data_IF_437019601403
#
_entry.id   IF_437019601403
#
_cell.length_a   1.000
_cell.length_b   1.000
_cell.length_c   1.000
_cell.angle_alpha   90.00
_cell.angle_beta   90.00
_cell.angle_gamma   90.00
#
_symmetry.space_group_name_H-M   'P 1'
#
loop_
_entity.id
_entity.type
_entity.pdbx_description
1 polymer ?
#
# COMPACT_ATOMS: atom_id res chain seq x y z
N UNK A 1 64.13 -16.35 21.49
CA UNK A 1 63.59 -15.40 20.74
C UNK A 1 61.96 -15.29 21.00
N UNK A 2 61.62 -14.39 22.10
CA UNK A 2 60.51 -14.24 22.48
C UNK A 2 58.95 -14.28 21.69
N UNK A 3 58.08 -14.92 21.55
CA UNK A 3 57.18 -14.41 20.55
C UNK A 3 56.55 -13.92 21.06
N UNK A 4 55.85 -12.76 20.42
CA UNK A 4 54.28 -11.53 21.19
C UNK A 4 53.20 -12.56 20.80
N UNK A 5 52.35 -12.78 21.80
CA UNK A 5 51.22 -13.45 21.44
C UNK A 5 50.60 -12.93 21.12
N UNK A 6 50.03 -12.23 20.15
CA UNK A 6 48.75 -11.32 19.77
C UNK A 6 47.24 -12.13 20.32
N UNK A 7 46.43 -11.25 21.15
CA UNK A 7 45.40 -11.72 21.27
C UNK A 7 44.25 -12.05 20.15
N UNK A 8 43.91 -13.34 19.37
CA UNK A 8 42.87 -13.72 18.76
C UNK A 8 41.62 -12.79 19.22
N UNK A 9 41.48 -11.89 19.78
CA UNK A 9 39.72 -11.75 20.43
C UNK A 9 39.49 -10.91 19.48
N UNK A 10 39.80 -10.04 18.75
CA UNK A 10 39.32 -8.93 17.98
C UNK A 10 39.32 -9.24 16.74
N UNK A 11 39.44 -10.64 16.13
CA UNK A 11 38.18 -11.25 14.95
C UNK A 11 36.61 -11.42 15.75
N UNK A 12 36.89 -12.27 16.79
CA UNK A 12 35.87 -12.37 17.40
C UNK A 12 34.71 -11.24 17.72
N UNK A 13 35.16 -10.27 18.44
CA UNK A 13 34.76 -8.89 18.32
C UNK A 13 34.38 -8.23 17.24
N UNK A 14 35.39 -7.95 16.29
CA UNK A 14 34.59 -7.55 14.85
C UNK A 14 33.75 -8.69 14.26
N UNK A 15 33.42 -9.60 14.36
CA UNK A 15 32.71 -10.73 13.70
C UNK A 15 31.04 -10.28 14.64
N UNK A 16 31.07 -10.11 15.42
CA UNK A 16 29.80 -9.72 16.44
C UNK A 16 28.94 -8.62 16.04
N UNK A 17 30.36 -7.34 15.66
CA UNK A 17 29.43 -5.98 15.56
C UNK A 17 29.27 -6.15 13.88
N UNK A 18 29.48 -6.86 12.85
CA UNK A 18 29.32 -7.04 12.19
C UNK A 18 28.20 -8.32 11.68
N UNK A 19 27.72 -9.11 12.55
CA UNK A 19 26.56 -9.84 12.46
C UNK A 19 25.67 -8.60 13.02
N UNK A 20 25.32 -7.73 14.29
CA UNK A 20 24.32 -6.85 14.24
C UNK A 20 24.01 -5.97 13.05
N UNK A 21 25.62 -5.58 12.68
CA UNK A 21 25.08 -4.47 11.38
C UNK A 21 24.16 -4.77 10.19
N UNK A 22 24.83 -6.50 10.03
CA UNK A 22 24.07 -7.35 9.00
C UNK A 22 22.37 -7.29 9.67
N UNK A 23 22.59 -7.56 10.63
CA UNK A 23 20.99 -7.44 11.13
C UNK A 23 20.04 -6.55 11.10
N UNK A 24 20.69 -5.54 11.62
CA UNK A 24 20.10 -4.27 11.35
C UNK A 24 19.56 -3.60 9.82
N UNK A 25 20.63 -4.30 9.15
CA UNK A 25 20.16 -3.79 7.16
C UNK A 25 19.71 -4.37 6.90
N UNK A 26 19.49 -6.25 7.06
CA UNK A 26 18.49 -6.33 6.75
C UNK A 26 16.88 -6.58 7.52
N UNK A 27 16.54 -5.49 8.47
CA UNK A 27 15.40 -5.11 8.85
C UNK A 27 15.22 -3.96 8.28
N UNK A 28 16.00 -3.30 8.17
CA UNK A 28 15.65 -2.19 7.13
C UNK A 28 14.67 -2.34 5.86
N UNK A 29 15.69 -2.82 5.19
CA UNK A 29 15.01 -3.73 3.93
C UNK A 29 13.82 -4.40 4.05
N UNK A 30 13.44 -5.17 5.07
CA UNK A 30 12.41 -5.35 5.49
C UNK A 30 11.09 -4.37 5.34
N UNK A 31 11.14 -3.34 5.82
CA UNK A 31 10.86 -2.89 6.50
C UNK A 31 10.71 -1.49 5.61
N UNK A 32 11.61 -1.03 4.69
CA UNK A 32 10.89 -0.39 3.44
C UNK A 32 10.55 -0.91 2.36
N UNK A 33 10.51 -2.56 2.37
CA UNK A 33 9.53 -3.74 1.30
C UNK A 33 7.94 -3.87 1.76
N UNK A 34 7.89 -3.27 3.24
CA UNK A 34 6.61 -3.88 3.69
C UNK A 34 5.95 -2.19 3.71
N UNK A 35 6.55 -0.78 3.39
CA UNK A 35 5.88 0.65 3.14
C UNK A 35 5.67 0.07 1.71
N UNK A 36 6.71 -0.18 0.65
CA UNK A 36 6.67 0.05 -0.48
C UNK A 36 5.32 -1.00 -1.03
N UNK A 37 5.29 -1.94 -0.45
CA UNK A 37 4.11 -2.93 -0.46
C UNK A 37 2.44 -1.92 0.23
N UNK A 38 2.66 -1.87 0.86
CA UNK A 38 1.63 -0.98 1.68
C UNK A 38 0.98 0.32 0.73
N UNK A 39 2.13 0.84 -0.06
CA UNK A 39 1.82 2.10 -0.30
C UNK A 39 1.28 1.83 -2.06
N UNK A 40 1.94 0.71 -2.55
CA UNK A 40 1.49 0.33 -3.83
C UNK A 40 0.27 -0.67 -3.55
N UNK A 41 -0.30 -1.20 -2.76
CA UNK A 41 -1.42 -1.47 -2.49
C UNK A 41 -2.77 -0.52 -2.69
N UNK A 42 -2.37 0.38 -1.64
CA UNK A 42 -3.49 1.67 -1.27
C UNK A 42 -3.38 2.73 -3.12
N UNK A 43 -2.75 2.53 -3.87
CA UNK A 43 -2.57 3.51 -5.00
C UNK A 43 -3.28 2.12 -5.98
N UNK A 44 -3.36 1.24 -6.20
CA UNK A 44 -3.80 0.38 -7.33
C UNK A 44 -5.17 0.72 -6.26
N UNK A 45 -5.51 -0.10 -5.59
CA UNK A 45 -6.90 0.65 -4.58
C UNK A 45 -7.77 1.52 -5.18
N UNK A 46 -6.98 2.74 -5.13
CA UNK A 46 -7.39 4.18 -5.95
C UNK A 46 -7.94 4.28 -6.93
N UNK A 47 -6.78 3.81 -7.46
CA UNK A 47 -6.77 3.46 -9.07
C UNK A 47 -8.29 2.71 -9.53
N UNK A 48 -8.64 1.68 -8.87
CA UNK A 48 -9.98 0.52 -8.84
C UNK A 48 -10.85 1.66 -8.67
N UNK A 49 -11.33 1.77 -7.85
CA UNK A 49 -11.94 2.70 -7.22
C UNK A 49 -12.56 4.14 -8.18
N UNK A 50 -10.96 5.23 -8.90
CA UNK A 50 -11.36 5.99 -9.74
C UNK A 50 -11.85 5.23 -11.05
N UNK A 51 -11.71 4.27 -11.57
CA UNK A 51 -12.22 3.89 -12.15
C UNK A 51 -13.88 3.46 -12.33
N UNK A 52 -14.11 2.69 -11.43
CA UNK A 52 -15.39 2.30 -10.98
C UNK A 52 -16.25 3.78 -10.75
N UNK A 53 -15.83 4.62 -10.24
CA UNK A 53 -16.41 5.76 -10.39
C UNK A 53 -16.83 6.86 -11.60
N UNK A 54 -15.75 6.02 -12.94
CA UNK A 54 -15.84 6.72 -13.87
C UNK A 54 -16.35 6.56 -14.93
N UNK A 55 -16.46 4.57 -14.68
CA UNK A 55 -16.88 4.04 -16.17
C UNK A 55 -18.34 3.87 -15.72
N UNK A 56 -19.00 4.01 -17.38
CA UNK A 56 -20.43 4.11 -17.63
C UNK A 56 -20.84 2.33 -17.52
N UNK A 57 -21.45 2.13 -15.72
CA UNK A 57 -21.52 0.93 -15.49
C UNK A 57 -22.37 0.51 -14.47
N UNK A 58 -23.42 -0.20 -15.16
CA UNK A 58 -24.55 -0.74 -14.32
C UNK A 58 -23.98 -0.89 -12.90
N UNK A 59 -24.80 -0.31 -11.57
CA UNK A 59 -24.65 -0.71 -10.34
C UNK A 59 -24.50 -2.31 -10.28
N UNK A 60 -23.52 -2.46 -9.15
CA UNK A 60 -23.27 -3.94 -9.48
C UNK A 60 -22.00 -4.82 -9.61
N UNK A 61 -21.03 -3.75 -10.75
CA UNK A 61 -19.44 -3.98 -11.33
C UNK A 61 -18.89 -3.99 -9.75
N UNK A 62 -17.96 -4.80 -9.81
CA UNK A 62 -16.96 -5.51 -9.45
C UNK A 62 -15.91 -5.50 -9.78
N UNK A 63 -14.74 -5.07 -9.36
CA UNK A 63 -13.02 -5.54 -9.43
C UNK A 63 -12.40 -5.94 -8.84
N UNK A 64 -12.07 -7.26 -8.85
CA UNK A 64 -11.67 -7.55 -7.79
C UNK A 64 -9.98 -8.08 -8.15
N UNK A 65 -8.86 -7.82 -7.94
CA UNK A 65 -7.79 -8.11 -7.68
C UNK A 65 -6.61 -9.16 -6.52
N UNK A 66 -7.09 -10.24 -7.31
CA UNK A 66 -5.89 -11.07 -5.58
C UNK A 66 -4.53 -11.04 -5.80
N UNK A 67 -3.74 -10.48 -5.40
CA UNK A 67 -2.30 -10.01 -5.67
C UNK A 67 -1.34 -10.88 -4.80
N UNK A 68 -0.42 -11.64 -4.49
CA UNK A 68 0.11 -12.17 -3.29
C UNK A 68 1.09 -10.98 -3.54
N UNK A 69 1.31 -9.71 -2.52
CA UNK A 69 0.93 -9.94 -1.20
C UNK A 69 -0.73 -9.33 -0.82
N UNK A 70 -1.36 -8.42 -1.23
CA UNK A 70 -2.14 -8.08 -1.17
C UNK A 70 -3.86 -8.62 -1.91
N UNK A 71 -4.84 -8.42 -1.14
CA UNK A 71 -6.29 -8.84 -2.14
C UNK A 71 -6.96 -7.55 -2.13
N UNK A 72 -7.24 -6.99 -3.09
CA UNK A 72 -8.14 -5.85 -3.84
C UNK A 72 -9.71 -6.15 -3.90
N UNK A 73 -10.48 -5.44 -3.39
CA UNK A 73 -12.17 -5.72 -3.95
C UNK A 73 -12.57 -4.35 -3.79
N UNK A 74 -12.99 -3.85 -5.25
CA UNK A 74 -13.72 -2.58 -5.11
C UNK A 74 -15.03 -2.91 -6.00
N UNK A 75 -15.86 -2.68 -5.36
CA UNK A 75 -17.78 -2.42 -5.42
C UNK A 75 -18.52 -1.17 -5.97
N UNK A 76 -19.16 -0.98 -6.83
CA UNK A 76 -20.01 0.00 -7.34
C UNK A 76 -21.35 -0.37 -6.72
N UNK A 77 -21.44 0.65 -5.80
CA UNK A 77 -23.30 0.66 -5.14
C UNK A 77 -23.94 1.56 -6.25
N UNK A 78 -25.46 1.89 -5.53
CA UNK A 78 -26.37 2.76 -6.26
C UNK A 78 -25.60 4.31 -6.51
N UNK A 79 -25.16 4.71 -5.52
CA UNK A 79 -24.79 5.93 -5.29
C UNK A 79 -23.76 6.13 -4.85
N UNK A 80 -22.77 5.18 -4.50
CA UNK A 80 -21.16 5.62 -4.00
C UNK A 80 -20.29 4.05 -4.32
N UNK A 81 -19.00 4.35 -4.58
CA UNK A 81 -17.99 3.44 -4.76
C UNK A 81 -17.41 2.97 -3.61
N UNK A 82 -17.24 1.53 -3.22
CA UNK A 82 -16.46 0.96 -2.17
C UNK A 82 -15.54 0.37 -2.56
N UNK A 83 -14.24 0.38 -1.98
CA UNK A 83 -13.23 -0.47 -2.00
C UNK A 83 -12.55 -0.58 -0.96
N UNK A 84 -11.82 -1.64 -0.85
CA UNK A 84 -10.46 -2.32 0.40
C UNK A 84 -9.24 -3.15 -0.62
N UNK A 85 -8.88 -2.73 0.50
CA UNK A 85 -7.45 -3.30 0.53
C UNK A 85 -7.16 -3.99 1.64
N UNK A 86 -6.44 -5.46 1.21
CA UNK A 86 -6.42 -5.98 2.78
C UNK A 86 -5.11 -6.82 2.28
N UNK A 87 -3.60 -6.41 3.34
CA UNK A 87 -2.53 -7.09 3.00
C UNK A 87 -1.81 -7.22 4.03
N UNK A 88 -1.66 -9.06 4.98
CA UNK A 88 -1.23 -9.28 5.71
C UNK A 88 -1.53 -8.53 7.77
N UNK A 89 -0.95 -7.67 7.82
CA UNK A 89 -1.53 -6.52 8.73
C UNK A 89 -1.76 -5.63 8.69
N UNK A 90 -2.45 -5.14 8.07
CA UNK A 90 -2.86 -3.57 7.32
C UNK A 90 -4.36 -4.46 6.32
N UNK A 91 -4.95 -3.30 6.53
CA UNK A 91 -6.25 -2.60 5.88
C UNK A 91 -6.41 -1.38 5.27
N UNK A 92 -6.89 -0.88 4.26
CA UNK A 92 -7.40 0.07 3.78
C UNK A 92 -8.94 0.14 3.06
N UNK A 93 -10.02 0.51 3.58
CA UNK A 93 -11.50 1.09 3.06
C UNK A 93 -11.65 2.40 2.70
N UNK A 94 -11.75 2.48 1.30
CA UNK A 94 -12.39 3.65 0.65
C UNK A 94 -13.06 3.60 -0.02
N UNK A 95 -14.51 4.73 0.89
CA UNK A 95 -15.60 5.11 -0.05
C UNK A 95 -15.53 6.77 -0.51
N UNK A 96 -16.16 6.28 -1.41
CA UNK A 96 -16.37 7.75 -2.59
C UNK A 96 -17.53 8.20 -3.05
N UNK A 97 -18.74 8.97 -3.40
CA UNK A 97 -19.49 9.53 -4.29
C UNK A 97 -19.60 8.78 -5.52
N UNK A 98 -20.14 8.75 -6.35
CA UNK A 98 -20.33 8.43 -7.82
C UNK A 98 -19.77 9.74 -9.10
N UNK A 99 -19.07 9.77 -9.68
CA UNK A 99 -19.32 10.68 -10.16
C UNK A 99 -19.85 11.12 -11.29
N UNK A 100 -21.15 12.07 -10.76
CA UNK A 100 -22.22 12.62 -11.69
C UNK A 100 -21.94 14.07 -12.26
N UNK A 101 -20.98 14.15 -13.18
CA UNK A 101 -20.77 15.40 -14.24
C UNK A 101 -22.09 16.41 -13.81
N UNK A 102 -22.99 15.84 -14.28
CA UNK A 102 -24.44 16.29 -14.57
C UNK A 102 -25.29 16.99 -13.32
N UNK A 103 -24.62 16.32 -12.03
CA UNK A 103 -25.39 17.01 -10.72
C UNK A 103 -24.72 18.33 -10.07
N UNK A 104 -22.66 18.15 -10.45
CA UNK A 104 -21.98 19.57 -10.54
C UNK A 104 -22.38 20.26 -11.46
N UNK A 105 -22.76 20.67 -12.81
CA UNK A 105 -23.33 21.11 -13.49
C UNK A 105 -24.75 21.87 -13.33
N UNK A 106 -25.17 21.28 -12.66
CA UNK A 106 -26.38 21.38 -12.01
C UNK A 106 -26.57 22.63 -10.96
N UNK A 107 -25.69 22.41 -10.07
CA UNK A 107 -26.17 22.99 -8.72
C UNK A 107 -24.84 24.18 -8.58
N UNK A 108 -23.98 24.12 -10.35
CA UNK A 108 -23.38 25.61 -10.76
C UNK A 108 -24.66 27.06 -11.54
N UNK A 109 -25.50 25.70 -11.99
CA UNK A 109 -26.68 27.02 -12.89
C UNK A 109 -27.94 27.39 -11.45
N UNK A 110 -27.36 27.11 -10.05
CA UNK A 110 -28.20 26.90 -9.17
C UNK A 110 -27.86 27.98 -8.72
N UNK A 111 -26.20 28.21 -8.30
CA UNK A 111 -24.97 29.35 -7.55
C UNK A 111 -24.95 30.42 -8.76
N UNK A 112 -25.36 30.50 -9.75
CA UNK A 112 -25.18 31.59 -10.86
C UNK A 112 -26.29 32.60 -10.90
N UNK A 113 -27.79 31.87 -10.34
CA UNK A 113 -28.80 32.97 -10.29
C UNK A 113 -28.52 33.64 -8.73
#
# INVERSE_FOLDING_TARGET
MSGKRYKASYTVEASFIMAIVLSVMVSLIQFAYRQCRQTNGNMRLQEMVEVLRHRETMPGDSLALDTVPYQIEAERGMSRVSGRVEGGNWNLNIESNIYEPEEFMRLLTLVQE
#
